data_IF_220746689939
#
_entry.id   IF_220746689939
#
_cell.length_a   1.000
_cell.length_b   1.000
_cell.length_c   1.000
_cell.angle_alpha   90.00
_cell.angle_beta   90.00
_cell.angle_gamma   90.00
#
_symmetry.space_group_name_H-M   'P 1'
#
loop_
_entity.id
_entity.type
_entity.pdbx_description
1 polymer ?
#
# COMPACT_ATOMS: atom_id res chain seq x y z
N UNK A 1 -28.26 -14.35 -11.19
CA UNK A 1 -28.50 -13.35 -9.97
C UNK A 1 -29.09 -12.10 -10.32
N UNK A 2 -29.97 -11.12 -10.20
CA UNK A 2 -29.75 -9.30 -11.16
C UNK A 2 -28.70 -8.57 -10.29
N UNK A 3 -28.19 -7.95 -11.17
CA UNK A 3 -27.44 -7.19 -10.72
C UNK A 3 -28.00 -5.79 -9.17
N UNK A 4 -27.01 -5.71 -8.56
CA UNK A 4 -27.44 -5.43 -7.19
C UNK A 4 -27.30 -3.37 -7.81
N UNK A 5 -28.04 -2.57 -7.58
CA UNK A 5 -27.81 -1.12 -7.73
C UNK A 5 -26.36 -0.50 -6.52
N UNK A 6 -26.12 -1.46 -5.97
CA UNK A 6 -24.87 -1.35 -5.03
C UNK A 6 -23.52 -1.67 -5.59
N UNK A 7 -23.58 -2.49 -6.90
CA UNK A 7 -22.25 -2.77 -7.66
C UNK A 7 -21.76 -1.71 -7.70
N UNK A 8 -22.03 -0.83 -8.45
CA UNK A 8 -21.20 0.76 -8.67
C UNK A 8 -20.24 1.22 -7.57
N UNK A 9 -20.19 0.77 -6.50
CA UNK A 9 -19.14 1.15 -5.22
C UNK A 9 -18.07 0.20 -5.00
N UNK A 10 -18.53 -0.92 -5.98
CA UNK A 10 -17.53 -1.93 -5.80
C UNK A 10 -16.13 -2.32 -6.98
N UNK A 11 -15.05 -1.87 -6.25
CA UNK A 11 -14.07 -2.28 -7.63
C UNK A 11 -13.17 -3.45 -7.87
N UNK A 12 -12.81 -4.22 -8.60
CA UNK A 12 -12.50 -5.08 -8.90
C UNK A 12 -11.19 -5.16 -9.46
N UNK A 13 -10.43 -5.41 -9.12
CA UNK A 13 -8.80 -5.94 -9.75
C UNK A 13 -9.21 -6.58 -11.61
N UNK A 14 -8.89 -5.73 -12.29
CA UNK A 14 -9.26 -6.65 -13.82
C UNK A 14 -8.06 -7.74 -13.64
N UNK A 15 -8.25 -8.82 -14.72
CA UNK A 15 -7.68 -10.13 -14.92
C UNK A 15 -6.09 -9.70 -15.60
N UNK A 16 -6.77 -9.11 -16.46
CA UNK A 16 -5.60 -8.38 -17.39
C UNK A 16 -5.21 -7.39 -17.43
N UNK A 17 -4.23 -6.50 -18.20
CA UNK A 17 -3.61 -4.63 -18.08
C UNK A 17 -3.59 -4.40 -17.07
N UNK A 18 -3.08 -5.26 -16.04
CA UNK A 18 -2.63 -4.57 -15.17
C UNK A 18 -1.17 -3.96 -15.53
N UNK A 19 -0.99 -2.51 -14.94
CA UNK A 19 0.41 -2.16 -14.82
C UNK A 19 1.41 -2.33 -13.93
N UNK A 20 2.15 -3.07 -13.85
CA UNK A 20 2.97 -3.03 -12.61
C UNK A 20 2.49 -3.96 -11.57
N UNK A 21 3.13 -4.36 -10.30
CA UNK A 21 2.61 -4.91 -9.10
C UNK A 21 1.39 -4.44 -7.88
N UNK A 22 0.88 -3.03 -8.54
CA UNK A 22 -0.10 -2.44 -8.25
C UNK A 22 -1.39 -2.54 -8.72
N UNK A 23 -2.25 -1.74 -7.92
CA UNK A 23 -3.47 -1.25 -8.90
C UNK A 23 -4.10 -0.26 -7.39
N UNK A 24 -4.98 0.24 -8.15
CA UNK A 24 -5.77 1.36 -7.58
C UNK A 24 -7.47 0.59 -7.11
N UNK A 25 -7.68 0.33 -5.76
CA UNK A 25 -8.85 -0.39 -5.49
C UNK A 25 -9.77 0.31 -5.12
N UNK A 26 -9.74 1.75 -4.70
CA UNK A 26 -10.37 2.99 -4.62
C UNK A 26 -10.17 4.00 -4.40
N UNK A 27 -11.06 4.79 -5.22
CA UNK A 27 -10.53 6.41 -4.82
C UNK A 27 -11.36 7.17 -5.57
N UNK A 28 -11.97 8.77 -5.68
CA UNK A 28 -13.45 9.49 -5.92
C UNK A 28 -13.19 9.16 -7.61
N UNK A 29 -12.22 8.62 -8.23
CA UNK A 29 -12.25 8.65 -9.82
C UNK A 29 -12.57 7.08 -10.35
N UNK A 30 -12.87 6.31 -9.69
CA UNK A 30 -13.20 5.07 -9.83
C UNK A 30 -14.73 4.82 -8.89
N UNK A 31 -15.13 5.67 -7.90
CA UNK A 31 -16.12 5.80 -7.15
C UNK A 31 -16.28 7.12 -7.10
N UNK A 32 -17.14 7.76 -7.65
CA UNK A 32 -17.73 9.07 -7.08
C UNK A 32 -18.31 8.93 -6.19
N UNK A 33 -17.84 10.38 -5.30
CA UNK A 33 -18.08 10.55 -3.55
C UNK A 33 -17.68 9.65 -2.60
N UNK A 34 -16.23 8.77 -3.01
CA UNK A 34 -14.80 8.19 -2.11
C UNK A 34 -13.88 9.07 -2.13
N UNK A 35 -13.93 9.42 -1.01
CA UNK A 35 -12.64 10.61 -0.29
C UNK A 35 -11.63 10.13 0.02
N UNK A 36 -11.67 8.44 -0.11
CA UNK A 36 -10.33 7.55 0.42
C UNK A 36 -10.21 6.81 -0.87
N UNK A 37 -8.47 6.85 -0.91
CA UNK A 37 -7.85 6.56 -1.82
C UNK A 37 -7.12 4.86 -1.49
N UNK A 38 -7.17 3.56 -2.13
CA UNK A 38 -6.62 2.51 -1.81
C UNK A 38 -5.83 2.24 -2.48
N UNK A 39 -4.49 2.07 -2.70
CA UNK A 39 -3.69 1.30 -3.38
C UNK A 39 -3.39 0.01 -2.73
N UNK A 40 -3.28 -1.01 -4.06
CA UNK A 40 -2.65 -2.44 -3.49
C UNK A 40 -1.37 -2.74 -4.25
N UNK A 41 -0.74 -3.37 -3.56
CA UNK A 41 0.51 -3.69 -4.21
C UNK A 41 0.98 -4.91 -4.17
N UNK A 42 1.10 -5.96 -5.06
CA UNK A 42 1.94 -7.81 -4.48
C UNK A 42 3.06 -7.46 -4.75
N UNK A 43 3.64 -7.81 -4.03
CA UNK A 43 5.19 -7.58 -4.00
C UNK A 43 5.28 -9.57 -3.58
N UNK A 44 5.85 -9.86 -5.19
CA UNK A 44 6.48 -10.94 -5.34
C UNK A 44 7.50 -11.54 -5.59
N UNK A 45 8.58 -10.20 -5.72
CA UNK A 45 9.59 -10.07 -5.66
C UNK A 45 10.46 -8.95 -5.06
N UNK A 46 11.68 -9.20 -4.94
CA UNK A 46 12.11 -7.90 -4.67
C UNK A 46 12.14 -6.58 -5.29
N UNK A 47 11.59 -5.55 -5.03
CA UNK A 47 11.03 -4.29 -6.19
C UNK A 47 12.58 -3.64 -6.00
N UNK A 48 12.74 -3.04 -7.88
CA UNK A 48 13.21 -2.70 -8.46
C UNK A 48 12.87 -1.52 -9.28
N UNK A 49 13.23 -0.31 -9.00
CA UNK A 49 14.58 -0.24 -7.82
C UNK A 49 14.53 -0.43 -6.80
N UNK A 50 15.26 -0.26 -6.13
CA UNK A 50 15.96 0.06 -4.55
C UNK A 50 16.49 0.70 -3.99
N UNK A 51 15.73 1.50 -3.79
CA UNK A 51 15.08 2.20 -2.74
C UNK A 51 13.59 2.37 -3.95
N UNK A 52 12.87 2.18 -3.64
CA UNK A 52 11.66 2.22 -4.58
C UNK A 52 11.25 3.62 -4.66
N UNK A 53 11.06 3.84 -3.55
CA UNK A 53 10.67 5.38 -3.37
C UNK A 53 11.85 6.21 -3.00
N UNK A 54 12.14 7.04 -4.04
CA UNK A 54 14.16 7.60 -3.64
C UNK A 54 13.99 9.01 -2.99
N UNK A 55 12.34 9.76 -3.07
CA UNK A 55 11.98 11.32 -2.45
C UNK A 55 11.32 10.80 -0.70
N UNK A 56 11.79 11.79 -0.04
CA UNK A 56 10.76 12.05 1.25
C UNK A 56 9.68 12.93 0.76
N UNK A 57 8.23 12.08 1.02
CA UNK A 57 6.58 13.02 0.62
C UNK A 57 6.20 13.60 1.84
N UNK A 58 5.04 14.38 1.71
CA UNK A 58 4.67 15.05 2.63
C UNK A 58 3.20 15.79 2.11
N UNK A 59 2.05 15.26 2.62
CA UNK A 59 0.78 15.40 2.13
C UNK A 59 -0.15 15.91 3.60
N UNK A 60 -1.23 16.61 2.98
CA UNK A 60 -2.38 17.34 3.64
C UNK A 60 -3.32 16.62 4.87
N UNK A 61 -3.06 14.88 4.09
CA UNK A 61 -4.18 14.26 4.40
C UNK A 61 -3.20 12.90 5.10
N UNK A 62 -4.03 12.46 6.07
CA UNK A 62 -3.63 11.36 6.88
C UNK A 62 -3.09 9.93 5.84
N UNK A 63 -2.46 9.02 6.18
CA UNK A 63 -2.53 7.74 5.25
C UNK A 63 -1.87 6.62 6.36
N UNK A 64 -2.11 5.47 5.89
CA UNK A 64 -1.74 4.11 6.55
C UNK A 64 -1.17 3.45 5.27
N UNK A 65 0.23 3.28 6.23
CA UNK A 65 0.67 2.15 4.98
C UNK A 65 0.84 0.22 5.97
N UNK A 66 -0.36 -0.46 4.99
CA UNK A 66 0.14 -1.76 6.02
C UNK A 66 1.01 -2.57 5.00
N UNK A 67 1.97 -3.07 5.73
CA UNK A 67 2.68 -4.55 5.17
C UNK A 67 1.83 -5.84 5.71
N UNK A 68 1.31 -6.58 4.81
CA UNK A 68 0.88 -7.65 5.78
C UNK A 68 1.33 -8.67 4.77
N UNK A 69 2.00 -9.80 5.44
CA UNK A 69 2.59 -11.44 5.39
C UNK A 69 1.60 -11.89 4.63
N UNK A 70 1.94 -13.19 3.62
CA UNK A 70 1.10 -14.04 3.12
C UNK A 70 1.20 -15.22 3.41
N UNK A 71 1.59 -15.81 4.55
CA UNK A 71 2.18 -17.19 5.11
C UNK A 71 0.57 -17.09 6.22
N UNK A 72 -0.42 -17.96 5.91
CA UNK A 72 -1.57 -18.42 7.12
C UNK A 72 -0.80 -18.83 7.78
N UNK A 73 0.11 -19.48 7.47
CA UNK A 73 0.77 -20.81 9.29
C UNK A 73 1.45 -19.21 10.00
N UNK A 74 1.78 -18.47 9.12
CA UNK A 74 2.83 -17.64 10.56
C UNK A 74 2.25 -15.95 9.77
N UNK A 75 1.03 -15.37 10.62
CA UNK A 75 0.31 -14.15 9.71
C UNK A 75 0.93 -13.03 10.30
N UNK A 76 1.62 -13.15 11.46
CA UNK A 76 2.82 -12.13 11.96
C UNK A 76 4.14 -12.02 11.36
N UNK A 77 4.60 -13.24 10.78
CA UNK A 77 5.39 -12.68 9.91
C UNK A 77 5.67 -11.98 8.65
N UNK A 78 6.04 -11.17 8.66
CA UNK A 78 6.27 -10.52 6.92
C UNK A 78 6.38 -11.08 5.78
N UNK A 79 7.60 -12.21 5.97
CA UNK A 79 8.30 -12.95 4.91
C UNK A 79 9.61 -12.38 3.94
N UNK A 80 9.94 -10.86 5.18
CA UNK A 80 11.19 -10.19 5.15
C UNK A 80 11.52 -9.02 5.57
N UNK A 81 12.16 -8.14 4.73
CA UNK A 81 12.56 -6.77 5.78
C UNK A 81 12.18 -5.42 5.09
N UNK A 82 11.62 -4.81 5.55
CA UNK A 82 11.31 -3.61 5.04
C UNK A 82 11.69 -2.33 5.72
N UNK A 83 12.38 -1.30 5.43
CA UNK A 83 12.57 -0.08 5.25
C UNK A 83 12.26 1.02 5.07
N UNK A 84 11.76 1.70 5.83
CA UNK A 84 11.45 3.15 5.33
C UNK A 84 11.96 4.53 6.35
N UNK A 85 11.32 5.81 6.36
CA UNK A 85 11.49 6.50 7.26
C UNK A 85 10.36 7.77 7.01
N UNK A 86 10.06 8.23 8.87
CA UNK A 86 9.36 9.06 8.78
C UNK A 86 10.48 10.38 9.41
N UNK A 87 10.18 11.51 9.07
CA UNK A 87 11.12 12.46 9.35
C UNK A 87 12.63 12.18 8.66
N UNK A 88 13.25 12.44 10.01
CA UNK A 88 14.46 11.57 9.76
C UNK A 88 14.83 10.39 10.13
N UNK A 89 13.55 9.40 11.18
CA UNK A 89 13.39 8.50 12.13
C UNK A 89 13.01 7.00 11.09
N UNK A 90 14.29 5.82 11.64
CA UNK A 90 14.29 5.01 10.49
C UNK A 90 13.40 3.93 11.13
N UNK A 91 12.13 3.31 10.29
CA UNK A 91 11.22 1.95 10.44
C UNK A 91 11.55 1.17 10.02
N UNK A 92 12.23 0.23 10.82
CA UNK A 92 12.53 -1.32 10.21
C UNK A 92 10.98 -2.54 10.28
N UNK A 93 10.64 -2.94 9.44
CA UNK A 93 9.11 -3.86 9.25
C UNK A 93 9.68 -5.15 9.15
N UNK A 94 9.51 -5.75 10.10
CA UNK A 94 9.69 -7.45 9.66
C UNK A 94 8.60 -8.17 9.74
N UNK A 95 7.82 -7.78 10.48
CA UNK A 95 6.19 -8.40 11.02
C UNK A 95 5.18 -7.85 10.13
N UNK A 96 3.95 -8.39 9.71
CA UNK A 96 2.67 -7.62 9.17
C UNK A 96 2.35 -6.67 10.21
N UNK A 97 2.38 -5.29 9.60
CA UNK A 97 2.18 -3.98 10.28
C UNK A 97 1.07 -3.15 9.73
N UNK A 98 0.86 -2.10 10.40
CA UNK A 98 0.09 -0.52 10.24
C UNK A 98 0.84 0.02 10.53
N UNK A 99 1.08 1.37 10.03
CA UNK A 99 1.64 2.48 10.07
C UNK A 99 0.97 3.31 9.71
N UNK A 100 0.85 4.48 10.98
CA UNK A 100 -0.22 5.48 10.60
C UNK A 100 0.85 6.95 10.65
N UNK A 101 0.31 7.39 9.20
CA UNK A 101 1.55 8.84 9.17
C UNK A 101 0.60 9.68 8.75
N UNK A 102 0.50 10.78 10.18
CA UNK A 102 0.14 11.97 10.52
C UNK A 102 0.22 12.70 8.79
N UNK A 103 -0.75 13.70 8.53
CA UNK A 103 -0.81 15.11 7.81
C UNK A 103 0.25 15.94 8.49
N UNK A 104 1.27 16.36 7.31
CA UNK A 104 2.53 16.79 6.94
C UNK A 104 3.52 16.01 7.81
N UNK A 105 3.36 15.21 7.94
CA UNK A 105 4.75 14.43 8.34
C UNK A 105 5.57 14.09 7.23
N UNK A 106 6.82 14.36 7.08
CA UNK A 106 7.40 13.76 6.04
C UNK A 106 7.70 12.48 6.38
N UNK A 107 7.99 11.44 4.86
CA UNK A 107 7.85 9.73 4.84
C UNK A 107 8.03 9.64 3.45
N UNK A 108 9.02 8.27 3.14
CA UNK A 108 9.15 7.72 2.31
C UNK A 108 10.15 7.23 2.19
N UNK A 109 11.64 6.78 1.39
CA UNK A 109 12.82 6.42 0.95
C UNK A 109 12.55 4.82 1.66
N UNK A 110 11.44 4.06 1.15
CA UNK A 110 11.07 2.86 0.87
C UNK A 110 12.07 2.06 0.34
N UNK A 111 12.96 1.01 1.39
CA UNK A 111 13.71 -0.05 0.78
C UNK A 111 13.52 -1.21 1.19
N UNK A 112 13.73 -2.77 0.04
CA UNK A 112 13.25 -3.77 0.60
C UNK A 112 15.29 -4.38 1.24
N UNK A 113 15.25 -4.86 2.35
CA UNK A 113 16.74 -5.42 2.53
C UNK A 113 16.64 -6.73 3.17
N UNK A 114 15.73 -7.59 2.75
CA UNK A 114 15.42 -8.66 2.41
C UNK A 114 14.62 -9.17 1.73
N UNK A 115 13.89 -10.31 0.84
CA UNK A 115 12.94 -10.65 0.43
C UNK A 115 12.69 -11.94 0.35
N UNK A 116 12.10 -12.94 0.96
CA UNK A 116 12.10 -14.18 1.63
C UNK A 116 10.74 -14.96 0.60
N UNK A 117 9.56 -14.33 1.05
CA UNK A 117 8.36 -14.88 0.85
C UNK A 117 7.17 -13.34 0.22
N UNK A 118 6.45 -13.39 -0.43
CA UNK A 118 5.45 -12.69 -0.80
C UNK A 118 4.86 -11.90 -0.02
N UNK A 119 4.38 -10.78 0.32
CA UNK A 119 3.29 -9.78 0.97
C UNK A 119 2.51 -8.64 -0.05
N UNK A 120 1.92 -8.31 0.86
CA UNK A 120 0.85 -7.02 0.41
C UNK A 120 1.68 -5.94 1.21
N UNK A 121 2.28 -4.72 0.45
CA UNK A 121 1.40 -3.53 0.62
C UNK A 121 0.13 -3.02 0.23
N UNK A 122 0.06 -2.34 1.46
CA UNK A 122 -1.34 -1.41 0.79
C UNK A 122 -0.98 0.33 1.37
N UNK A 123 -1.46 1.21 0.35
CA UNK A 123 -1.39 2.48 1.13
C UNK A 123 -2.90 2.82 0.69
N UNK A 124 -3.39 3.37 2.59
CA UNK A 124 -4.74 3.79 2.26
C UNK A 124 -4.62 5.01 2.73
N UNK A 125 -4.70 6.34 1.67
CA UNK A 125 -4.91 7.87 2.14
C UNK A 125 -6.16 8.34 2.43
N UNK A 126 -6.18 8.85 3.15
CA UNK A 126 -8.10 9.52 4.06
C UNK A 126 -7.77 11.29 2.63
N UNK A 127 -7.82 10.84 1.25
CA UNK A 127 -8.18 11.67 0.89
C UNK A 127 -9.01 11.30 -0.49
N UNK A 128 -9.27 11.95 -1.39
CA UNK A 128 -10.64 11.52 -2.39
C UNK A 128 -9.48 12.06 -3.88
N UNK A 129 -8.71 12.42 -3.78
CA UNK A 129 -7.95 12.72 -4.77
C UNK A 129 -6.48 11.74 -4.46
N UNK A 130 -6.03 11.09 -6.01
CA UNK A 130 -5.06 10.52 -6.35
C UNK A 130 -3.88 11.00 -6.88
#
# INVERSE_FOLDING_TARGET
MAESKYDKYMVTIPATGRKGPGAWLMSNELVPGCNVNIMYNWISEQPKPNPMHMAMESHDYDEFILNIGMDPQHPEYLGGEIEGYMGDERQLITATTALYIPRNVPHGRVSWKSFERPHIQMAIKLSGKI
#
